data_IF_725137764177
#
_entry.id   IF_725137764177
#
_cell.length_a   1.000
_cell.length_b   1.000
_cell.length_c   1.000
_cell.angle_alpha   90.00
_cell.angle_beta   90.00
_cell.angle_gamma   90.00
#
_symmetry.space_group_name_H-M   'P 1'
#
loop_
_entity.id
_entity.type
_entity.pdbx_description
1 polymer ?
#
# COMPACT_ATOMS: atom_id res chain seq x y z
N UNK A 1 -16.98 -2.48 7.93
CA UNK A 1 -17.30 -3.51 7.23
C UNK A 1 -18.48 -2.82 7.08
N UNK A 2 -19.55 -2.28 8.99
CA UNK A 2 -20.78 -1.50 8.59
C UNK A 2 -21.02 -0.61 7.33
N UNK A 3 -19.99 0.36 6.56
CA UNK A 3 -19.99 1.08 5.55
C UNK A 3 -20.11 0.38 4.35
N UNK A 4 -20.33 -1.00 3.95
CA UNK A 4 -19.93 -1.58 2.87
C UNK A 4 -20.69 -2.82 2.79
N UNK A 5 -21.76 -3.36 3.69
CA UNK A 5 -22.59 -4.53 3.64
C UNK A 5 -23.64 -4.38 4.60
N UNK A 6 -24.92 -5.04 4.40
CA UNK A 6 -26.08 -4.68 4.79
C UNK A 6 -25.65 -6.37 6.36
N UNK A 7 -24.56 -6.95 6.36
CA UNK A 7 -24.42 -8.10 7.31
C UNK A 7 -22.72 -7.56 7.70
N UNK A 8 -22.04 -7.16 8.01
CA UNK A 8 -21.10 -6.65 8.61
C UNK A 8 -20.26 -7.58 9.73
N UNK A 9 -21.13 -8.27 10.34
CA UNK A 9 -21.22 -9.36 11.23
C UNK A 9 -20.53 -10.38 10.66
N UNK A 10 -21.55 -11.12 9.88
CA UNK A 10 -21.41 -12.36 9.05
C UNK A 10 -19.76 -12.16 8.27
N UNK A 11 -19.60 -11.53 8.16
CA UNK A 11 -18.42 -11.25 6.73
C UNK A 11 -17.17 -10.84 8.33
N UNK A 12 -17.08 -10.19 9.18
CA UNK A 12 -16.17 -10.24 10.22
C UNK A 12 -16.15 -11.77 10.27
N UNK A 13 -16.89 -12.37 11.23
CA UNK A 13 -16.76 -13.86 11.51
C UNK A 13 -16.27 -14.65 10.72
N UNK A 14 -15.80 -14.39 9.19
CA UNK A 14 -15.68 -15.44 8.64
C UNK A 14 -14.00 -14.99 8.18
N UNK A 15 -13.25 -14.01 8.72
CA UNK A 15 -11.89 -13.11 8.90
C UNK A 15 -11.42 -14.25 9.97
N UNK A 16 -10.33 -14.65 9.68
CA UNK A 16 -9.25 -14.92 11.09
C UNK A 16 -8.40 -14.02 11.09
N UNK A 17 -8.47 -13.33 12.20
CA UNK A 17 -7.40 -12.50 12.84
C UNK A 17 -6.42 -12.79 13.53
N UNK A 18 -5.19 -12.54 13.30
CA UNK A 18 -3.58 -13.29 13.32
C UNK A 18 -2.73 -11.95 13.83
N UNK A 19 -2.91 -11.72 15.00
CA UNK A 19 -1.69 -10.46 15.60
C UNK A 19 0.01 -10.90 14.91
N UNK A 20 0.77 -9.89 14.35
CA UNK A 20 1.79 -10.48 13.63
C UNK A 20 2.64 -9.01 14.65
N UNK A 21 3.90 -9.41 14.10
CA UNK A 21 5.20 -8.57 14.58
C UNK A 21 6.24 -8.43 13.00
N UNK A 22 6.08 -6.82 12.27
CA UNK A 22 6.88 -7.24 11.19
C UNK A 22 8.18 -7.58 11.51
N UNK A 23 8.51 -6.92 12.44
CA UNK A 23 9.95 -7.63 13.23
C UNK A 23 10.36 -9.21 13.44
N UNK A 24 9.46 -9.81 13.21
CA UNK A 24 9.35 -11.15 13.81
C UNK A 24 9.50 -12.00 12.41
N UNK A 25 10.08 -12.62 12.29
CA UNK A 25 10.02 -12.91 10.89
C UNK A 25 9.40 -14.34 11.51
N UNK A 26 9.81 -15.32 12.32
CA UNK A 26 9.21 -16.34 12.72
C UNK A 26 7.19 -16.37 13.04
N UNK A 27 6.79 -15.41 13.21
CA UNK A 27 5.79 -14.61 13.91
C UNK A 27 4.95 -14.61 12.05
N UNK A 28 5.93 -13.76 11.23
CA UNK A 28 5.07 -13.78 9.90
C UNK A 28 5.20 -15.38 9.34
N UNK A 29 5.89 -15.96 9.37
CA UNK A 29 6.18 -17.26 8.80
C UNK A 29 5.06 -17.95 9.22
N UNK A 30 4.33 -18.12 10.36
CA UNK A 30 3.66 -19.00 11.52
C UNK A 30 1.95 -18.31 10.71
N UNK A 31 2.13 -17.11 10.65
CA UNK A 31 0.78 -16.21 9.93
C UNK A 31 0.20 -16.46 8.66
N UNK A 32 1.50 -17.32 7.57
CA UNK A 32 1.64 -17.35 6.30
C UNK A 32 1.34 -18.99 5.89
N UNK A 33 1.39 -19.57 7.18
CA UNK A 33 0.94 -21.09 6.75
C UNK A 33 -0.19 -21.14 6.01
N UNK A 34 0.16 -22.22 4.78
CA UNK A 34 -1.13 -22.34 4.44
C UNK A 34 -1.58 -20.98 3.67
N UNK A 35 -1.08 -20.13 3.08
CA UNK A 35 -1.61 -18.93 2.18
C UNK A 35 -0.98 -18.80 1.16
N UNK A 36 -2.03 -18.82 0.56
CA UNK A 36 -1.30 -18.75 -0.87
C UNK A 36 -1.34 -17.33 -1.36
N UNK A 37 -2.12 -16.60 -1.49
CA UNK A 37 -2.23 -15.06 -1.81
C UNK A 37 -1.78 -14.18 -0.43
N UNK A 38 -1.52 -12.86 -0.84
CA UNK A 38 -0.73 -11.96 0.53
C UNK A 38 -1.64 -10.55 -0.33
N UNK A 39 -2.17 -9.64 0.00
CA UNK A 39 -2.46 -8.39 -0.22
C UNK A 39 -1.69 -7.54 1.32
N UNK A 40 -1.05 -6.70 0.44
CA UNK A 40 0.04 -5.75 1.55
C UNK A 40 -0.34 -4.68 1.08
N UNK A 41 -1.42 -4.19 2.34
CA UNK A 41 -2.51 -3.03 2.11
C UNK A 41 -1.40 -2.04 3.81
N UNK A 42 -0.64 -2.88 4.36
CA UNK A 42 -0.49 -2.08 5.43
C UNK A 42 1.23 -1.09 5.30
N UNK A 43 0.77 0.14 5.78
CA UNK A 43 1.42 1.43 5.85
C UNK A 43 1.11 2.08 6.88
N UNK A 44 2.45 2.32 7.49
CA UNK A 44 2.71 4.16 8.08
C UNK A 44 2.76 4.96 7.42
N UNK A 45 1.57 5.67 7.68
CA UNK A 45 1.61 7.18 7.21
C UNK A 45 1.92 8.27 7.84
N UNK A 46 2.49 9.04 8.45
CA UNK A 46 2.55 10.53 9.16
C UNK A 46 3.37 11.32 8.82
N UNK A 47 3.02 12.33 8.74
CA UNK A 47 3.65 13.85 8.48
C UNK A 47 4.55 14.27 9.76
N UNK A 48 4.56 14.10 10.50
CA UNK A 48 5.73 14.68 11.55
C UNK A 48 7.22 14.54 11.27
N UNK A 49 7.96 15.46 11.26
CA UNK A 49 9.11 14.91 10.77
C UNK A 49 9.77 14.11 12.03
N UNK A 50 9.36 13.47 13.29
CA UNK A 50 10.18 12.51 14.12
C UNK A 50 9.82 11.20 13.63
N UNK A 51 8.52 10.85 12.91
CA UNK A 51 8.33 9.76 12.60
C UNK A 51 8.70 9.31 11.44
N UNK A 52 9.91 10.05 10.88
CA UNK A 52 10.51 9.20 10.17
C UNK A 52 11.25 8.13 10.16
N UNK A 53 11.79 7.56 11.39
CA UNK A 53 12.35 6.65 11.57
C UNK A 53 11.59 5.22 11.51
N UNK A 54 10.69 5.43 12.05
CA UNK A 54 9.84 4.61 12.97
C UNK A 54 8.56 4.39 11.63
N UNK A 55 7.92 5.28 10.16
CA UNK A 55 7.61 4.31 9.10
C UNK A 55 8.97 3.97 7.97
N UNK A 56 10.14 4.68 8.11
CA UNK A 56 10.84 3.29 7.53
C UNK A 56 11.06 2.04 8.01
N UNK A 57 10.94 1.81 9.30
CA UNK A 57 11.38 0.33 10.35
C UNK A 57 10.22 0.15 9.43
N UNK A 58 8.97 0.26 9.74
CA UNK A 58 7.19 -0.39 9.55
C UNK A 58 7.27 -0.23 7.97
N UNK A 59 7.50 0.49 6.99
CA UNK A 59 7.05 0.48 5.62
C UNK A 59 8.37 -0.25 5.25
N UNK A 60 9.75 -0.15 5.37
CA UNK A 60 10.37 -0.93 4.36
C UNK A 60 10.95 -1.96 4.96
N UNK A 61 11.51 -2.32 6.16
CA UNK A 61 11.95 -3.08 6.70
C UNK A 61 10.57 -4.65 6.97
N UNK A 62 9.48 -3.76 7.24
CA UNK A 62 7.99 -4.46 7.43
C UNK A 62 7.92 -5.50 6.39
N UNK A 63 8.24 -4.47 5.52
CA UNK A 63 7.83 -5.27 3.55
C UNK A 63 8.79 -6.34 3.31
N UNK A 64 10.23 -5.91 3.71
CA UNK A 64 11.25 -7.18 2.94
C UNK A 64 10.74 -8.18 3.77
N UNK A 65 10.79 -8.05 5.27
CA UNK A 65 10.78 -9.31 6.17
C UNK A 65 9.55 -10.14 5.75
N UNK A 66 8.16 -9.79 5.48
CA UNK A 66 7.03 -9.83 4.59
C UNK A 66 7.15 -10.54 3.46
N UNK A 67 8.03 -10.47 2.55
CA UNK A 67 8.54 -10.80 1.34
C UNK A 67 9.38 -11.50 1.99
N UNK A 68 10.36 -12.17 2.67
CA UNK A 68 11.71 -13.15 2.97
C UNK A 68 10.52 -14.20 3.79
N UNK A 69 9.45 -13.53 4.24
CA UNK A 69 7.97 -14.99 4.94
C UNK A 69 7.99 -15.49 3.41
N UNK A 70 7.20 -14.44 2.77
CA UNK A 70 6.48 -15.37 1.75
C UNK A 70 7.35 -16.16 1.11
N UNK A 71 8.77 -16.44 0.65
CA UNK A 71 9.25 -16.89 -0.05
C UNK A 71 9.98 -18.90 0.54
N UNK A 72 10.22 -18.69 1.50
CA UNK A 72 10.24 -19.96 2.49
C UNK A 72 8.57 -20.55 2.67
N UNK A 73 7.43 -19.97 2.25
CA UNK A 73 6.01 -20.68 2.71
C UNK A 73 5.25 -21.00 1.46
N UNK A 74 3.99 -21.33 1.52
CA UNK A 74 2.76 -21.79 -0.04
C UNK A 74 2.73 -20.54 -0.97
N UNK A 75 2.92 -19.30 -0.66
CA UNK A 75 2.33 -17.75 -1.41
C UNK A 75 2.89 -17.87 -2.59
N UNK A 76 1.56 -17.94 -3.57
CA UNK A 76 2.09 -18.05 -5.23
C UNK A 76 2.02 -16.50 -5.87
N UNK A 77 1.07 -15.78 -4.83
CA UNK A 77 1.18 -14.26 -5.31
C UNK A 77 1.28 -13.29 -4.48
N UNK A 78 1.97 -12.02 -4.75
CA UNK A 78 1.64 -10.98 -3.80
C UNK A 78 1.64 -9.88 -4.38
N UNK A 79 0.45 -8.70 -3.53
CA UNK A 79 -0.11 -8.04 -4.63
C UNK A 79 0.90 -6.62 -3.24
N UNK A 80 1.39 -5.87 -3.70
CA UNK A 80 2.03 -4.85 -3.02
C UNK A 80 1.11 -3.63 -3.59
N UNK A 81 0.22 -2.83 -2.19
CA UNK A 81 -0.15 -1.28 -2.33
C UNK A 81 0.81 -0.15 -2.26
N UNK A 82 1.57 0.47 -3.65
CA UNK A 82 2.34 1.34 -3.43
C UNK A 82 1.59 2.66 -3.32
N UNK A 83 1.81 3.80 -3.99
CA UNK A 83 1.25 4.95 -4.29
C UNK A 83 1.80 5.43 -5.21
N UNK A 84 1.14 6.46 -5.96
CA UNK A 84 1.74 7.63 -7.09
C UNK A 84 2.31 8.55 -6.54
N UNK A 85 2.75 8.14 -5.03
CA UNK A 85 3.53 9.14 -4.62
C UNK A 85 5.23 8.72 -4.71
N UNK A 86 5.33 7.60 -5.42
CA UNK A 86 6.71 7.17 -5.99
C UNK A 86 6.77 7.29 -7.42
N UNK A 87 6.17 7.76 -8.27
CA UNK A 87 6.18 8.04 -9.36
C UNK A 87 6.26 9.47 -9.71
N UNK A 88 7.25 10.10 -10.85
CA UNK A 88 7.86 11.16 -10.71
C UNK A 88 7.85 11.41 -12.55
N UNK A 89 7.41 12.69 -13.03
CA UNK A 89 7.58 13.14 -14.37
C UNK A 89 6.15 12.99 -14.89
N UNK A 90 5.74 13.21 -16.26
CA UNK A 90 5.06 13.10 -16.89
C UNK A 90 5.22 12.54 -18.24
N UNK A 91 4.17 11.96 -18.70
CA UNK A 91 4.33 11.46 -20.17
C UNK A 91 3.96 12.61 -21.17
N UNK A 92 3.87 12.53 -22.33
CA UNK A 92 3.55 13.42 -23.39
C UNK A 92 2.45 13.79 -23.42
N UNK A 93 1.37 13.11 -22.35
CA UNK A 93 -0.14 13.55 -22.61
C UNK A 93 -0.06 14.70 -21.38
N UNK A 94 1.21 14.39 -20.84
CA UNK A 94 0.99 15.23 -19.13
C UNK A 94 0.44 14.55 -17.67
N UNK A 95 0.46 13.47 -18.10
CA UNK A 95 0.10 12.23 -17.68
C UNK A 95 1.05 11.41 -16.76
N UNK A 96 0.60 10.89 -15.18
CA UNK A 96 1.84 9.96 -14.79
C UNK A 96 1.15 8.53 -14.75
N UNK A 97 2.19 7.34 -15.28
CA UNK A 97 2.00 6.70 -15.93
C UNK A 97 2.69 5.05 -15.41
N UNK A 98 2.45 4.02 -15.59
CA UNK A 98 3.29 2.74 -15.45
C UNK A 98 4.58 2.95 -15.99
N UNK A 99 4.88 4.19 -16.66
CA UNK A 99 6.58 4.14 -17.25
C UNK A 99 7.07 5.49 -16.55
N UNK A 100 6.39 6.07 -15.46
CA UNK A 100 6.98 6.73 -15.12
C UNK A 100 8.09 6.64 -13.99
N UNK A 101 8.89 6.92 -13.99
CA UNK A 101 10.07 6.29 -12.80
C UNK A 101 10.47 7.34 -11.69
N UNK A 102 10.68 7.00 -10.52
CA UNK A 102 11.13 7.84 -9.32
C UNK A 102 12.54 8.40 -9.76
N UNK A 103 12.48 9.69 -9.64
CA UNK A 103 13.51 10.82 -9.62
C UNK A 103 14.27 11.26 -8.31
N UNK A 104 15.09 10.31 -8.01
CA UNK A 104 16.14 10.80 -7.07
C UNK A 104 16.32 12.27 -6.56
N UNK A 105 16.55 12.83 -7.62
CA UNK A 105 17.02 13.82 -7.42
C UNK A 105 15.89 14.88 -6.69
N UNK A 106 15.13 15.03 -6.90
CA UNK A 106 13.56 15.48 -6.40
C UNK A 106 13.61 15.42 -5.17
N UNK A 107 13.31 16.38 -4.24
CA UNK A 107 12.49 16.28 -3.08
C UNK A 107 11.80 15.91 -2.35
N UNK A 108 11.60 14.65 -1.74
CA UNK A 108 10.81 13.58 -1.42
C UNK A 108 10.05 13.36 -0.08
N UNK A 109 8.86 13.37 0.33
CA UNK A 109 8.06 13.24 1.47
C UNK A 109 8.92 11.68 1.89
N UNK A 110 8.85 11.57 3.54
CA UNK A 110 9.18 10.60 3.51
C UNK A 110 9.01 9.25 3.48
N UNK A 111 7.31 9.37 3.55
CA UNK A 111 6.46 8.22 2.51
C UNK A 111 6.71 7.96 1.44
N UNK A 112 6.83 8.63 0.86
CA UNK A 112 7.70 8.72 -0.64
C UNK A 112 8.58 7.74 -0.84
N UNK A 113 9.81 8.06 -0.06
CA UNK A 113 11.00 7.36 0.09
C UNK A 113 10.91 5.80 0.47
N UNK A 114 9.82 5.98 1.63
CA UNK A 114 9.43 4.21 2.24
C UNK A 114 9.21 3.97 1.24
N UNK A 115 7.92 4.20 0.35
CA UNK A 115 7.24 3.43 -0.46
C UNK A 115 7.89 3.37 -2.01
N UNK A 116 8.65 3.88 -2.18
CA UNK A 116 9.78 3.69 -3.07
C UNK A 116 10.92 2.16 -2.63
N UNK A 117 11.55 2.39 -1.54
CA UNK A 117 11.93 1.20 -1.27
C UNK A 117 11.47 -0.01 -0.87
N UNK A 118 10.34 0.38 -0.55
CA UNK A 118 9.63 -0.87 -0.64
C UNK A 118 9.07 -1.55 -1.59
N UNK A 119 9.23 -0.60 -2.51
CA UNK A 119 8.60 -1.39 -3.90
C UNK A 119 9.75 -1.98 -4.69
N UNK A 120 11.05 -1.38 -4.22
CA UNK A 120 12.37 -2.19 -5.16
C UNK A 120 12.45 -3.30 -4.60
N UNK A 121 11.91 -3.30 -2.78
CA UNK A 121 12.50 -4.84 -2.36
C UNK A 121 11.11 -5.57 -3.37
N UNK A 122 9.81 -5.08 -3.50
CA UNK A 122 9.08 -6.21 -4.26
C UNK A 122 9.41 -6.65 -5.65
N UNK A 123 10.30 -5.45 -6.38
CA UNK A 123 10.51 -5.88 -7.83
C UNK A 123 11.98 -6.91 -7.33
N UNK A 124 12.42 -6.97 -6.42
CA UNK A 124 13.63 -8.00 -6.40
C UNK A 124 12.88 -9.09 -6.14
N UNK A 125 12.28 -9.19 -4.81
CA UNK A 125 11.29 -10.74 -5.12
C UNK A 125 10.77 -10.84 -6.38
N UNK A 126 10.02 -10.73 -7.10
CA UNK A 126 9.57 -10.71 -8.11
C UNK A 126 10.78 -11.31 -9.12
N UNK A 127 12.21 -10.63 -9.38
CA UNK A 127 13.20 -11.19 -9.95
C UNK A 127 13.47 -12.47 -9.24
N UNK A 128 13.49 -12.84 -8.21
CA UNK A 128 13.97 -14.08 -7.92
C UNK A 128 12.81 -14.77 -7.58
N UNK A 129 11.80 -14.84 -8.51
CA UNK A 129 10.53 -16.00 -8.96
C UNK A 129 9.19 -16.08 -8.10
N UNK A 130 9.20 -15.31 -7.03
CA UNK A 130 7.63 -14.35 -6.59
C UNK A 130 6.93 -14.26 -7.66
N UNK A 131 5.44 -14.51 -7.59
CA UNK A 131 4.66 -13.45 -8.63
C UNK A 131 4.20 -12.15 -8.17
N UNK A 132 4.39 -11.31 -8.88
CA UNK A 132 3.81 -9.43 -8.16
C UNK A 132 2.99 -8.68 -8.89
N UNK A 133 1.83 -8.22 -8.26
CA UNK A 133 1.37 -7.27 -8.55
C UNK A 133 1.81 -5.68 -7.86
N UNK A 134 2.31 -4.55 -8.72
CA UNK A 134 2.11 -3.75 -7.67
C UNK A 134 1.08 -2.91 -8.26
N UNK A 135 -0.02 -1.65 -7.55
CA UNK A 135 -0.65 -1.21 -7.95
C UNK A 135 -0.57 0.70 -7.13
N UNK A 136 -0.11 1.51 -7.89
CA UNK A 136 -0.20 2.94 -7.29
C UNK A 136 -0.98 3.75 -7.20
N UNK A 137 -1.74 3.60 -6.38
CA UNK A 137 -2.88 4.47 -5.96
C UNK A 137 -2.93 5.80 -5.31
N UNK A 138 -3.84 6.66 -6.46
CA UNK A 138 -3.83 8.49 -6.03
C UNK A 138 -4.21 8.34 -4.82
N UNK A 139 -5.10 9.65 -4.06
CA UNK A 139 -5.25 9.62 -2.93
C UNK A 139 -6.85 8.75 -2.63
N UNK A 140 -6.57 7.70 -1.94
CA UNK A 140 -7.94 6.63 -1.93
C UNK A 140 -9.21 7.63 -1.11
N UNK A 141 -10.32 7.42 -1.44
CA UNK A 141 -11.26 7.83 -0.71
C UNK A 141 -12.41 6.94 -0.49
N UNK A 142 -12.65 6.52 0.81
CA UNK A 142 -13.78 5.92 1.13
C UNK A 142 -14.19 6.50 2.74
N UNK A 143 -15.33 5.56 2.77
CA UNK A 143 -16.02 5.73 4.24
C UNK A 143 -14.90 4.98 5.30
N UNK A 144 -14.63 5.55 6.55
CA UNK A 144 -13.80 5.06 7.22
C UNK A 144 -13.40 6.16 8.54
N UNK A 145 -12.03 5.74 9.11
CA UNK A 145 -11.82 6.83 9.88
C UNK A 145 -11.61 7.95 9.48
N UNK A 146 -12.54 9.42 9.49
CA UNK A 146 -12.07 10.40 8.90
C UNK A 146 -11.03 11.15 9.71
N UNK A 147 -10.81 10.61 10.87
CA UNK A 147 -9.40 11.62 11.64
C UNK A 147 -8.38 11.09 11.61
N UNK A 148 -7.79 10.67 10.81
CA UNK A 148 -6.51 9.78 10.04
C UNK A 148 -6.12 9.70 8.68
N UNK A 149 -5.04 9.75 8.16
CA UNK A 149 -5.01 9.98 6.65
C UNK A 149 -5.25 10.49 6.37
N UNK A 150 -6.00 10.09 4.63
CA UNK A 150 -6.59 11.15 3.61
C UNK A 150 -8.25 11.83 4.25
N UNK A 151 -8.70 11.22 5.54
CA UNK A 151 -9.78 12.00 5.99
C UNK A 151 -9.42 13.32 6.72
N UNK A 152 -8.42 13.44 7.37
CA UNK A 152 -7.86 14.76 8.02
C UNK A 152 -8.09 15.70 6.36
N UNK A 153 -7.72 15.58 5.30
CA UNK A 153 -7.64 16.35 3.99
C UNK A 153 -8.99 17.03 3.74
N UNK A 154 -10.52 16.37 4.30
CA UNK A 154 -12.17 16.79 4.31
C UNK A 154 -12.07 17.99 5.22
N UNK A 155 -11.66 17.60 6.53
CA UNK A 155 -11.64 18.52 7.74
C UNK A 155 -10.92 20.36 7.12
N UNK A 156 -9.76 19.79 5.98
CA UNK A 156 -9.11 21.32 6.01
C UNK A 156 -10.00 21.78 4.91
N UNK A 157 -10.60 21.03 3.93
CA UNK A 157 -11.13 21.67 2.48
C UNK A 157 -12.15 22.40 3.87
N UNK A 158 -12.92 22.88 4.67
CA UNK A 158 -13.94 23.06 5.11
C UNK A 158 -13.05 24.80 5.67
N UNK A 159 -12.06 24.88 5.57
CA UNK A 159 -11.16 25.92 6.06
C UNK A 159 -11.08 27.07 5.00
N UNK A 160 -10.97 28.51 4.92
CA UNK A 160 -11.17 29.65 3.89
C UNK A 160 -9.80 29.43 3.07
N UNK A 161 -9.00 28.43 3.36
CA UNK A 161 -7.53 28.22 2.29
C UNK A 161 -7.78 27.71 1.11
N UNK A 162 -7.28 27.70 0.28
CA UNK A 162 -7.10 27.07 -1.09
C UNK A 162 -5.92 27.07 -1.52
N UNK A 163 -5.25 25.97 -1.89
CA UNK A 163 -4.01 26.20 -2.22
C UNK A 163 -3.90 25.48 -3.82
N UNK A 164 -3.19 25.89 -4.87
CA UNK A 164 -2.68 25.41 -6.36
C UNK A 164 -2.43 24.25 -6.66
N UNK A 165 -2.99 23.58 -7.09
CA UNK A 165 -2.21 22.17 -7.59
C UNK A 165 -3.52 21.45 -7.16
N UNK A 166 -3.34 20.02 -7.90
CA UNK A 166 -4.44 19.05 -7.85
C UNK A 166 -3.52 17.62 -7.70
N UNK A 167 -4.52 16.85 -7.77
CA UNK A 167 -4.24 15.16 -7.20
C UNK A 167 -5.26 13.90 -7.49
N UNK A 168 -4.64 13.08 -8.06
CA UNK A 168 -5.51 12.26 -8.62
C UNK A 168 -6.17 11.43 -7.45
N UNK A 169 -7.48 11.14 -7.13
CA UNK A 169 -8.53 10.63 -6.36
C UNK A 169 -9.16 9.07 -7.06
N UNK A 170 -8.75 8.02 -6.30
CA UNK A 170 -9.71 6.77 -6.24
C UNK A 170 -10.22 6.61 -5.07
N UNK A 171 -11.69 5.81 -5.69
CA UNK A 171 -12.83 5.11 -4.50
C UNK A 171 -11.55 3.82 -3.85
N UNK A 172 -11.85 3.73 -2.86
CA UNK A 172 -11.42 2.73 -2.25
C UNK A 172 -11.70 1.25 -2.55
N UNK A 173 -13.33 1.14 -3.07
CA UNK A 173 -13.90 0.06 -3.43
C UNK A 173 -13.05 -0.26 -5.40
N UNK A 174 -12.57 0.58 -5.73
CA UNK A 174 -11.88 0.58 -7.12
C UNK A 174 -10.57 -0.06 -6.70
N UNK A 175 -10.11 0.29 -5.86
CA UNK A 175 -8.63 0.43 -5.22
C UNK A 175 -8.86 -1.53 -5.17
N UNK A 176 -9.71 -2.07 -4.11
CA UNK A 176 -9.89 -3.17 -3.89
C UNK A 176 -10.32 -4.07 -5.29
N UNK A 177 -10.81 -3.62 -5.62
CA UNK A 177 -11.34 -4.51 -7.21
C UNK A 177 -10.74 -4.55 -8.72
N UNK A 178 -9.45 -3.50 -8.05
CA UNK A 178 -8.39 -3.18 -9.20
C UNK A 178 -7.01 -4.37 -8.92
N UNK A 179 -7.65 -4.51 -7.51
CA UNK A 179 -6.01 -5.48 -6.75
C UNK A 179 -6.92 -6.51 -7.14
N UNK A 180 -7.90 -7.45 -6.35
CA UNK A 180 -8.83 -8.67 -6.84
C UNK A 180 -8.00 -9.28 -8.25
N UNK A 181 -8.84 -8.37 -8.97
CA UNK A 181 -8.70 -8.59 -10.43
C UNK A 181 -7.33 -8.66 -11.16
N UNK A 182 -6.37 -8.32 -10.49
CA UNK A 182 -4.80 -8.32 -11.29
C UNK A 182 -4.57 -9.71 -10.53
N UNK A 183 -4.99 -9.26 -9.36
CA UNK A 183 -4.44 -11.01 -8.52
C UNK A 183 -5.09 -12.21 -9.00
N UNK A 184 -5.71 -12.35 -9.41
CA UNK A 184 -6.89 -13.51 -10.46
C UNK A 184 -6.50 -13.63 -12.11
N UNK A 185 -5.44 -12.81 -12.29
CA UNK A 185 -4.87 -12.79 -13.89
C UNK A 185 -4.11 -13.20 -13.64
N UNK A 186 -3.57 -14.52 -14.99
CA UNK A 186 -2.36 -14.84 -15.13
C UNK A 186 -1.44 -14.15 -15.67
N UNK A 187 -1.03 -13.44 -15.01
CA UNK A 187 0.23 -11.96 -15.33
C UNK A 187 1.15 -12.24 -14.91
#
# INVERSE_FOLDING_TARGET
FKFYTQNPEEFFNKIEWIDVDFDDLFSLQNALNGVEEVYHCAAKVDFHPNARREMYRTNINGTKNLLIACTDSSVKKFCFVSSIAVLDGLNENGEMDEDSNYNSKLNHSAYAVSKHFSEMDVWRASAEGLNTVIVNPGMIIGSGNWEKSSGILFENFAKPYTFSGGTSYVDVRDVAKISIDLMEKNI
#
